data_IF_771925150069
#
_entry.id   IF_771925150069
#
_cell.length_a   1.000
_cell.length_b   1.000
_cell.length_c   1.000
_cell.angle_alpha   90.00
_cell.angle_beta   90.00
_cell.angle_gamma   90.00
#
_symmetry.space_group_name_H-M   'P 1'
#
loop_
_entity.id
_entity.type
_entity.pdbx_description
1 polymer ?
#
# COMPACT_ATOMS: atom_id res chain seq x y z
N UNK A 1 36.88 -68.25 11.42
CA UNK A 1 36.12 -67.24 11.08
C UNK A 1 36.90 -65.73 11.35
N UNK A 2 37.58 -64.90 10.35
CA UNK A 2 37.90 -63.97 9.81
C UNK A 2 37.14 -62.39 10.06
N UNK A 3 37.34 -61.56 10.41
CA UNK A 3 37.04 -60.27 10.90
C UNK A 3 36.81 -59.75 9.34
N UNK A 4 37.24 -59.99 8.08
CA UNK A 4 36.65 -59.44 6.84
C UNK A 4 35.99 -60.24 6.56
N UNK A 5 35.44 -61.60 6.55
CA UNK A 5 34.37 -62.45 6.72
C UNK A 5 32.88 -62.08 7.51
N UNK A 6 33.34 -61.50 8.47
CA UNK A 6 32.42 -61.11 9.04
C UNK A 6 31.46 -59.74 8.42
N UNK A 7 32.52 -58.70 8.27
CA UNK A 7 32.42 -57.38 7.39
C UNK A 7 31.74 -57.84 6.12
N UNK A 8 31.94 -58.42 5.49
CA UNK A 8 31.47 -59.35 4.15
C UNK A 8 29.87 -59.54 4.55
N UNK A 9 29.19 -60.53 5.62
CA UNK A 9 28.47 -60.99 5.71
C UNK A 9 27.45 -60.08 6.12
N UNK A 10 28.00 -59.06 6.87
CA UNK A 10 26.99 -58.11 7.70
C UNK A 10 26.19 -56.84 6.20
N UNK A 11 27.24 -56.64 5.68
CA UNK A 11 27.23 -55.77 3.96
C UNK A 11 26.01 -56.64 3.16
N UNK A 12 26.18 -57.96 3.29
CA UNK A 12 25.20 -58.80 2.17
C UNK A 12 24.23 -58.37 3.28
N UNK A 13 24.02 -58.75 3.98
CA UNK A 13 22.57 -58.33 4.78
C UNK A 13 21.91 -57.40 5.12
N UNK A 14 22.57 -55.78 4.28
CA UNK A 14 22.23 -54.63 4.62
C UNK A 14 21.22 -54.93 3.09
N UNK A 15 21.35 -55.70 2.05
CA UNK A 15 20.94 -56.38 0.61
C UNK A 15 19.37 -56.66 0.60
N UNK A 16 19.22 -57.20 1.97
CA UNK A 16 17.97 -57.95 2.45
C UNK A 16 16.66 -56.80 3.07
N UNK A 17 15.87 -57.25 1.36
CA UNK A 17 14.79 -56.30 2.21
C UNK A 17 13.96 -56.72 2.97
N UNK A 18 13.48 -56.28 4.71
CA UNK A 18 12.58 -57.06 5.14
C UNK A 18 11.39 -57.66 4.41
N UNK A 19 10.19 -58.55 5.16
CA UNK A 19 9.60 -59.46 4.25
C UNK A 19 8.28 -58.07 4.62
N UNK A 20 7.55 -58.00 3.63
CA UNK A 20 6.49 -56.86 3.84
C UNK A 20 5.45 -57.34 5.25
N UNK A 21 5.15 -58.19 5.70
CA UNK A 21 4.66 -58.75 6.60
C UNK A 21 5.02 -58.16 8.06
N UNK A 22 6.30 -58.30 8.14
CA UNK A 22 7.03 -57.88 9.25
C UNK A 22 6.90 -56.49 9.37
N UNK A 23 6.93 -55.87 8.77
CA UNK A 23 7.58 -54.44 8.61
C UNK A 23 5.85 -53.84 8.84
N UNK A 24 4.80 -54.21 8.02
CA UNK A 24 3.50 -53.60 8.70
C UNK A 24 3.61 -54.15 10.21
N UNK A 25 4.00 -55.31 10.67
CA UNK A 25 3.71 -55.74 11.85
C UNK A 25 4.49 -54.94 12.81
N UNK A 26 5.81 -54.33 12.42
CA UNK A 26 6.47 -53.19 13.13
C UNK A 26 5.73 -51.98 13.24
N UNK A 27 5.24 -51.57 12.09
CA UNK A 27 4.37 -50.37 11.78
C UNK A 27 3.54 -50.00 12.93
N UNK A 28 2.43 -51.05 13.04
CA UNK A 28 1.54 -51.52 13.45
C UNK A 28 1.56 -51.03 15.00
N UNK A 29 2.80 -51.99 15.62
CA UNK A 29 3.25 -51.90 17.01
C UNK A 29 3.44 -50.54 17.17
N UNK A 30 4.72 -49.45 16.46
CA UNK A 30 5.00 -48.42 16.82
C UNK A 30 3.87 -47.10 16.89
N UNK A 31 2.98 -47.98 15.92
CA UNK A 31 1.93 -46.65 15.61
C UNK A 31 0.88 -46.90 17.13
N UNK A 32 0.93 -48.04 17.66
CA UNK A 32 -0.64 -48.79 18.68
C UNK A 32 0.13 -48.71 20.29
N UNK A 33 1.60 -48.58 20.05
CA UNK A 33 2.15 -47.93 22.01
C UNK A 33 2.07 -46.64 21.87
N UNK A 34 1.49 -45.86 21.24
CA UNK A 34 0.86 -44.49 21.73
C UNK A 34 0.08 -45.20 23.21
N UNK A 35 0.57 -44.49 24.72
CA UNK A 35 -0.18 -45.21 25.60
C UNK A 35 -1.39 -44.61 25.32
N UNK A 36 -2.80 -45.60 25.78
CA UNK A 36 -4.16 -45.66 25.64
C UNK A 36 -3.89 -44.11 26.99
N UNK A 37 -4.73 -42.96 26.46
CA UNK A 37 -4.96 -42.17 27.36
C UNK A 37 -5.89 -42.90 27.74
N UNK A 38 -6.17 -42.98 29.11
CA UNK A 38 -7.26 -43.18 30.04
C UNK A 38 -8.32 -42.30 29.33
N UNK A 39 -9.71 -43.23 29.05
CA UNK A 39 -10.83 -42.21 28.85
C UNK A 39 -10.91 -42.13 30.55
N UNK A 40 -10.17 -40.81 31.07
CA UNK A 40 -11.27 -39.86 31.87
C UNK A 40 -12.33 -39.45 31.36
N UNK A 41 -13.57 -40.20 31.52
CA UNK A 41 -14.56 -39.74 30.99
C UNK A 41 -14.85 -38.36 31.55
N UNK A 42 -14.79 -37.25 30.97
CA UNK A 42 -15.26 -35.81 30.91
C UNK A 42 -16.86 -36.17 30.76
N UNK A 43 -17.58 -35.93 32.22
CA UNK A 43 -18.66 -35.57 31.83
C UNK A 43 -18.93 -34.20 31.29
N UNK A 44 -18.19 -34.48 30.01
CA UNK A 44 -18.79 -33.04 29.08
C UNK A 44 -19.41 -33.38 27.95
N UNK A 45 -20.91 -32.37 28.11
CA UNK A 45 -21.79 -33.06 27.26
C UNK A 45 -21.96 -33.48 25.95
N UNK A 46 -22.16 -35.05 25.55
CA UNK A 46 -22.09 -35.12 24.02
C UNK A 46 -23.00 -34.77 22.91
N UNK A 47 -22.50 -32.81 23.11
CA UNK A 47 -22.53 -32.16 21.55
C UNK A 47 -21.54 -31.85 21.46
N UNK A 48 -20.96 -31.90 21.07
CA UNK A 48 -19.82 -30.66 19.96
C UNK A 48 -20.59 -29.65 19.17
N UNK A 49 -20.87 -28.61 20.09
CA UNK A 49 -21.15 -27.42 19.07
C UNK A 49 -20.83 -27.34 17.77
N UNK A 50 -21.01 -27.93 16.51
CA UNK A 50 -20.45 -27.87 15.19
C UNK A 50 -20.90 -26.40 15.27
N UNK A 51 -19.60 -25.91 14.49
CA UNK A 51 -19.64 -24.55 14.09
C UNK A 51 -20.54 -24.27 13.28
N UNK A 52 -20.69 -25.47 12.34
CA UNK A 52 -21.76 -25.54 11.30
C UNK A 52 -23.14 -25.11 11.35
N UNK A 53 -23.00 -25.82 12.86
CA UNK A 53 -24.57 -25.99 13.23
C UNK A 53 -25.21 -24.94 13.95
N UNK A 54 -23.74 -24.37 14.88
CA UNK A 54 -24.21 -22.99 15.52
C UNK A 54 -24.25 -21.81 14.07
N UNK A 55 -23.72 -21.92 13.03
CA UNK A 55 -23.74 -21.03 11.69
C UNK A 55 -25.07 -21.36 11.50
N UNK A 56 -25.61 -22.69 10.80
CA UNK A 56 -26.97 -22.92 10.24
C UNK A 56 -28.21 -22.58 11.58
N UNK A 57 -28.37 -22.81 12.95
CA UNK A 57 -29.27 -22.24 13.51
C UNK A 57 -29.25 -20.67 13.91
N UNK A 58 -27.67 -20.00 13.61
CA UNK A 58 -28.03 -18.26 13.21
C UNK A 58 -28.42 -18.05 12.35
N UNK A 59 -27.92 -18.52 10.94
CA UNK A 59 -28.26 -17.92 9.90
C UNK A 59 -30.03 -18.16 9.28
N UNK A 60 -30.70 -18.90 10.21
CA UNK A 60 -31.72 -19.35 9.54
C UNK A 60 -33.19 -18.49 10.46
N UNK A 61 -32.45 -17.91 11.60
CA UNK A 61 -33.28 -17.07 11.96
C UNK A 61 -33.19 -15.81 11.86
N UNK A 62 -33.99 -14.81 11.35
CA UNK A 62 -34.22 -13.64 11.27
C UNK A 62 -33.93 -12.48 11.63
N UNK A 63 -34.09 -12.53 12.81
CA UNK A 63 -33.63 -12.01 13.81
C UNK A 63 -32.14 -12.53 14.34
N UNK A 64 -31.78 -12.77 14.48
CA UNK A 64 -30.00 -13.39 14.23
C UNK A 64 -29.58 -13.24 13.41
N UNK A 65 -29.97 -13.51 12.17
CA UNK A 65 -29.65 -13.12 10.87
C UNK A 65 -29.15 -11.25 10.89
N UNK A 66 -30.13 -10.12 11.69
CA UNK A 66 -30.05 -8.77 11.67
C UNK A 66 -28.59 -8.48 12.75
N UNK A 67 -28.72 -9.45 13.93
CA UNK A 67 -27.86 -9.22 15.28
C UNK A 67 -26.42 -9.41 14.64
N UNK A 68 -26.52 -10.51 13.68
CA UNK A 68 -25.04 -11.03 12.97
C UNK A 68 -24.72 -9.88 12.27
N UNK A 69 -25.35 -9.32 11.31
CA UNK A 69 -25.51 -8.48 10.19
C UNK A 69 -24.52 -7.77 11.05
N UNK A 70 -25.22 -6.59 12.13
CA UNK A 70 -25.03 -5.37 13.04
C UNK A 70 -23.29 -5.62 13.70
N UNK A 71 -23.34 -6.94 14.14
CA UNK A 71 -21.89 -7.57 14.46
C UNK A 71 -20.76 -7.56 13.60
N UNK A 72 -21.02 -8.21 12.23
CA UNK A 72 -20.38 -7.90 11.41
C UNK A 72 -20.00 -6.69 10.74
N UNK A 73 -21.09 -5.89 10.63
CA UNK A 73 -20.92 -4.16 10.23
C UNK A 73 -20.11 -3.40 11.30
N UNK A 74 -20.25 -4.20 12.56
CA UNK A 74 -19.56 -3.34 13.56
C UNK A 74 -18.39 -3.56 13.57
N UNK A 75 -17.88 -4.87 13.22
CA UNK A 75 -16.54 -5.46 13.24
C UNK A 75 -15.54 -4.41 12.02
N UNK A 76 -16.56 -4.43 10.59
CA UNK A 76 -16.12 -3.99 9.57
C UNK A 76 -15.72 -2.56 9.97
N UNK A 77 -16.67 -1.86 10.67
CA UNK A 77 -16.25 -0.32 11.13
C UNK A 77 -15.26 -0.25 12.01
N UNK A 78 -15.15 -1.08 13.17
CA UNK A 78 -14.06 -1.22 13.74
C UNK A 78 -12.61 -0.99 12.82
N UNK A 79 -12.70 -2.24 11.68
CA UNK A 79 -11.40 -2.55 11.30
C UNK A 79 -11.27 -1.30 10.54
N UNK A 80 -12.41 -1.03 9.74
CA UNK A 80 -12.03 0.07 8.91
C UNK A 80 -11.43 1.73 9.80
N UNK A 81 -11.61 1.85 10.88
CA UNK A 81 -11.26 2.69 11.87
C UNK A 81 -9.64 2.62 11.92
N UNK A 82 -9.49 1.62 12.19
CA UNK A 82 -8.01 1.38 12.54
C UNK A 82 -7.26 1.37 11.03
N UNK A 83 -8.02 0.66 9.80
CA UNK A 83 -7.20 1.18 8.84
C UNK A 83 -6.45 2.29 8.78
N UNK A 84 -7.31 3.35 9.10
CA UNK A 84 -6.41 4.54 8.61
C UNK A 84 -5.26 4.96 8.88
N UNK A 85 -5.00 4.50 9.56
CA UNK A 85 -3.30 4.58 10.19
C UNK A 85 -2.48 3.59 9.52
N UNK A 86 -2.76 2.47 8.80
CA UNK A 86 -1.92 1.33 8.49
C UNK A 86 -1.47 1.70 7.61
N UNK A 87 -0.35 1.41 7.44
CA UNK A 87 1.27 1.95 6.50
C UNK A 87 1.17 0.97 5.71
N UNK A 88 1.81 1.44 4.28
CA UNK A 88 1.91 0.34 3.30
C UNK A 88 3.14 -0.88 3.65
N UNK A 89 2.40 -1.99 3.41
CA UNK A 89 3.02 -3.51 3.79
C UNK A 89 2.10 -3.98 5.19
N UNK A 90 1.16 -2.97 5.73
CA UNK A 90 0.65 -3.05 6.70
C UNK A 90 -0.41 -4.40 6.81
N UNK A 91 -1.40 -4.92 7.48
CA UNK A 91 -2.74 -5.91 6.98
C UNK A 91 -3.46 -5.58 6.74
N UNK A 92 -3.90 -4.69 7.74
CA UNK A 92 -5.29 -3.41 7.26
C UNK A 92 -4.97 -2.32 6.05
N UNK A 93 -3.35 -2.64 5.91
CA UNK A 93 -3.21 -1.76 4.43
C UNK A 93 -4.37 -1.83 3.11
N UNK A 94 -4.49 -2.92 2.91
CA UNK A 94 -5.84 -3.15 1.42
C UNK A 94 -7.15 -2.73 1.69
N UNK A 95 -7.45 -2.34 3.29
CA UNK A 95 -8.55 -1.65 3.30
C UNK A 95 -8.52 -0.38 3.10
N UNK A 96 -7.62 0.25 3.43
CA UNK A 96 -7.18 1.70 3.61
C UNK A 96 -7.25 2.39 1.94
N UNK A 97 -6.43 1.27 1.42
CA UNK A 97 -6.34 1.57 -0.49
C UNK A 97 -8.14 1.56 -1.05
N UNK A 98 -8.73 0.78 -0.56
CA UNK A 98 -10.10 0.62 -1.27
C UNK A 98 -11.10 1.87 -0.33
N UNK A 99 -11.12 2.28 0.69
CA UNK A 99 -11.51 3.69 1.03
C UNK A 99 -11.33 4.86 0.40
N UNK A 100 -9.93 4.98 0.22
CA UNK A 100 -9.62 6.17 -0.48
C UNK A 100 -9.70 5.83 -2.09
N UNK A 101 -9.41 4.68 -3.02
CA UNK A 101 -9.53 4.75 -4.12
C UNK A 101 -11.14 5.00 -4.71
N UNK A 102 -11.65 4.56 -3.29
CA UNK A 102 -13.51 5.33 -4.04
C UNK A 102 -13.80 6.28 -4.01
N UNK A 103 -13.00 7.31 -3.10
CA UNK A 103 -13.15 8.64 -3.14
C UNK A 103 -12.32 9.03 -4.84
N UNK A 104 -11.43 8.66 -5.15
CA UNK A 104 -10.92 9.15 -6.64
C UNK A 104 -12.01 8.40 -7.46
N UNK A 105 -12.57 7.73 -7.72
CA UNK A 105 -13.66 6.78 -8.59
C UNK A 105 -14.82 7.60 -8.71
N UNK A 106 -15.15 8.60 -7.26
CA UNK A 106 -16.37 9.16 -7.20
C UNK A 106 -16.03 10.29 -8.06
N UNK A 107 -14.85 11.36 -8.50
CA UNK A 107 -14.75 12.47 -9.22
C UNK A 107 -15.18 12.69 -10.30
N UNK A 108 -16.10 13.39 -10.62
CA UNK A 108 -16.44 13.08 -12.21
C UNK A 108 -15.96 14.79 -12.63
N UNK A 109 -15.18 15.35 -11.85
CA UNK A 109 -14.86 16.92 -12.26
C UNK A 109 -13.08 16.82 -12.93
N UNK A 110 -12.62 16.70 -13.70
CA UNK A 110 -11.38 16.68 -14.37
C UNK A 110 -10.60 18.04 -13.59
N UNK A 111 -10.87 18.83 -12.69
CA UNK A 111 -10.22 19.34 -12.03
C UNK A 111 -9.99 19.27 -10.51
N UNK A 112 -10.97 18.14 -10.01
CA UNK A 112 -11.50 17.41 -9.22
C UNK A 112 -10.38 16.48 -9.01
N UNK A 113 -10.52 15.72 -10.17
CA UNK A 113 -9.56 14.59 -10.22
C UNK A 113 -7.69 14.86 -9.94
N UNK A 114 -7.66 15.79 -10.76
CA UNK A 114 -5.88 16.39 -10.98
C UNK A 114 -5.61 16.62 -9.52
N UNK A 115 -6.45 17.27 -8.54
CA UNK A 115 -6.45 18.02 -7.11
C UNK A 115 -6.18 16.57 -5.89
N UNK A 116 -7.32 15.56 -6.65
CA UNK A 116 -7.61 14.48 -5.74
C UNK A 116 -5.79 13.57 -5.93
N UNK A 117 -5.26 13.24 -7.30
CA UNK A 117 -4.43 12.70 -7.59
C UNK A 117 -3.03 13.06 -6.89
N UNK A 118 -3.01 14.27 -6.72
CA UNK A 118 -1.93 14.75 -6.07
C UNK A 118 -2.46 15.21 -4.40
N UNK A 119 -3.31 15.15 -3.93
CA UNK A 119 -3.53 15.16 -2.08
C UNK A 119 -3.30 13.08 -2.34
N UNK A 120 -3.77 12.39 -2.58
CA UNK A 120 -3.17 10.86 -2.93
C UNK A 120 -1.60 11.11 -2.51
N UNK A 121 -0.93 11.48 -3.85
CA UNK A 121 0.17 11.33 -3.77
C UNK A 121 0.91 12.06 -2.37
N UNK A 122 0.54 13.17 -1.94
CA UNK A 122 1.14 13.98 -0.63
C UNK A 122 0.89 13.07 0.69
N UNK A 123 -0.36 11.98 0.66
CA UNK A 123 -0.53 11.23 1.53
C UNK A 123 0.43 9.74 1.72
N UNK A 124 0.79 9.53 0.30
CA UNK A 124 1.68 8.18 0.01
C UNK A 124 3.28 8.76 0.44
N UNK A 125 3.55 10.25 0.33
CA UNK A 125 4.42 10.51 0.75
C UNK A 125 4.80 11.00 2.32
N UNK A 126 3.44 11.07 3.32
CA UNK A 126 3.53 11.45 4.47
C UNK A 126 3.68 9.68 5.21
N UNK A 127 2.91 9.09 4.49
CA UNK A 127 2.70 7.61 5.11
C UNK A 127 4.85 6.75 4.64
N UNK A 128 5.16 7.28 3.52
CA UNK A 128 6.56 6.89 3.57
C UNK A 128 7.14 7.60 4.39
N UNK A 129 7.33 9.11 4.54
CA UNK A 129 7.95 9.69 6.03
C UNK A 129 7.73 9.31 7.00
N UNK A 130 6.59 8.39 7.42
CA UNK A 130 6.53 7.66 9.14
C UNK A 130 7.14 6.12 9.30
N UNK A 131 7.02 5.56 7.63
CA UNK A 131 8.00 4.26 7.99
C UNK A 131 9.28 4.63 7.61
N UNK A 132 9.68 5.62 7.27
CA UNK A 132 11.24 5.88 7.25
C UNK A 132 11.36 6.82 8.99
N UNK A 133 11.00 7.50 9.15
CA UNK A 133 10.87 8.00 10.98
C UNK A 133 10.92 6.94 11.80
N UNK A 134 10.18 5.56 11.44
CA UNK A 134 9.94 4.83 12.45
C UNK A 134 10.71 3.70 12.35
N UNK A 135 11.83 3.35 11.18
CA UNK A 135 12.76 2.95 10.76
C UNK A 135 11.69 1.39 10.72
N UNK A 136 10.60 1.33 10.20
CA UNK A 136 9.96 0.46 9.55
C UNK A 136 10.57 -0.61 7.99
N UNK A 137 11.56 -1.04 8.31
CA UNK A 137 12.56 -1.67 7.01
C UNK A 137 11.67 -2.47 6.05
N UNK A 138 10.96 -3.58 6.96
CA UNK A 138 9.57 -4.16 6.14
C UNK A 138 9.14 -3.69 5.13
N UNK A 139 8.12 -2.14 5.73
CA UNK A 139 7.29 -1.53 4.77
C UNK A 139 8.12 -0.64 4.04
N UNK A 140 9.41 -0.12 3.80
CA UNK A 140 9.94 0.79 2.86
C UNK A 140 9.70 0.68 1.40
N UNK A 141 9.82 -0.80 0.94
CA UNK A 141 9.91 -1.07 -0.29
C UNK A 141 8.49 -0.84 -1.07
N UNK A 142 7.44 -1.47 -0.06
CA UNK A 142 5.92 -1.51 -0.40
C UNK A 142 5.54 0.18 -0.20
N UNK A 143 5.81 0.90 0.59
CA UNK A 143 5.77 2.49 0.49
C UNK A 143 6.45 2.92 -0.18
N UNK A 144 7.53 2.91 -0.97
CA UNK A 144 8.33 3.52 -2.14
C UNK A 144 7.63 3.26 -3.59
N UNK A 145 7.01 1.90 -3.58
CA UNK A 145 5.89 1.06 -4.79
C UNK A 145 4.62 2.57 -4.63
N UNK A 146 3.80 2.50 -3.36
CA UNK A 146 2.93 3.16 -3.56
C UNK A 146 2.95 4.39 -3.86
N UNK A 147 4.54 5.13 -3.83
CA UNK A 147 4.04 6.68 -3.92
C UNK A 147 5.33 6.69 -5.66
N UNK A 148 5.58 5.40 -6.01
CA UNK A 148 5.90 6.08 -7.38
C UNK A 148 4.63 5.40 -8.37
N UNK A 149 3.46 4.72 -7.51
CA UNK A 149 2.54 4.49 -8.44
C UNK A 149 1.71 6.26 -8.38
N UNK A 150 1.06 6.63 -7.34
CA UNK A 150 0.67 7.78 -7.23
C UNK A 150 1.62 8.91 -7.84
N UNK A 151 2.84 8.71 -8.33
CA UNK A 151 3.67 10.05 -8.85
C UNK A 151 2.25 9.57 -10.54
N UNK A 152 3.03 8.33 -10.77
CA UNK A 152 2.24 8.09 -12.40
C UNK A 152 1.00 8.46 -12.20
N UNK A 153 0.31 8.45 -11.38
CA UNK A 153 -1.44 9.28 -11.46
C UNK A 153 -1.57 10.46 -11.82
N UNK A 154 -0.55 11.32 -10.49
CA UNK A 154 -0.65 12.67 -10.58
C UNK A 154 -0.10 13.21 -11.51
N UNK A 155 1.04 12.81 -11.97
CA UNK A 155 1.63 13.30 -13.69
C UNK A 155 0.40 13.00 -14.34
N UNK A 156 -0.02 12.00 -14.64
CA UNK A 156 -1.61 12.12 -15.62
C UNK A 156 -2.68 12.96 -15.14
N UNK A 157 -2.87 13.40 -14.06
CA UNK A 157 -3.62 14.71 -13.69
C UNK A 157 -3.29 15.67 -14.59
N UNK A 158 -2.01 16.13 -13.82
CA UNK A 158 -1.51 17.65 -14.51
C UNK A 158 -2.01 18.00 -15.73
N UNK A 159 -1.47 17.00 -16.95
CA UNK A 159 -1.79 16.89 -17.92
C UNK A 159 -3.16 18.00 -17.98
N UNK A 160 -4.31 17.70 -17.33
CA UNK A 160 -5.34 17.99 -18.03
C UNK A 160 -5.89 19.52 -16.28
N UNK A 161 -4.88 19.73 -15.73
CA UNK A 161 -5.22 20.38 -14.91
C UNK A 161 -5.43 21.41 -14.96
N UNK A 162 -6.48 22.72 -14.26
CA UNK A 162 -6.06 24.15 -14.91
C UNK A 162 -5.01 24.81 -13.56
N UNK A 163 -4.39 25.51 -14.14
CA UNK A 163 -3.53 26.72 -13.40
C UNK A 163 -4.87 27.16 -12.24
N UNK A 164 -4.47 26.55 -10.74
CA UNK A 164 -5.27 26.78 -9.71
C UNK A 164 -4.36 27.02 -8.34
N UNK A 165 -4.62 27.67 -7.37
CA UNK A 165 -4.23 27.82 -5.97
C UNK A 165 -4.17 26.43 -5.27
N UNK A 166 -5.05 25.89 -5.37
CA UNK A 166 -5.15 24.95 -4.45
C UNK A 166 -4.02 23.96 -5.38
N UNK A 167 -3.92 23.37 -6.29
CA UNK A 167 -3.04 22.89 -7.02
C UNK A 167 -1.56 22.91 -6.79
N UNK A 168 -1.25 24.43 -6.58
CA UNK A 168 0.04 24.93 -6.61
C UNK A 168 0.19 24.43 -4.62
N UNK A 169 -0.73 24.82 -4.22
CA UNK A 169 -0.55 24.51 -2.49
C UNK A 169 -0.41 23.18 -2.39
N UNK A 170 -0.70 22.13 -2.95
CA UNK A 170 -0.21 20.63 -2.75
C UNK A 170 1.02 20.12 -3.60
N UNK A 171 1.35 20.89 -5.33
CA UNK A 171 2.88 21.06 -5.47
C UNK A 171 3.72 20.80 -4.48
N UNK A 172 3.63 22.41 -3.79
CA UNK A 172 4.90 22.71 -2.54
C UNK A 172 4.87 22.21 -1.45
N UNK A 173 3.54 21.17 -1.36
CA UNK A 173 3.69 20.02 -0.10
C UNK A 173 4.49 18.62 -0.95
N UNK A 174 4.53 18.43 -2.01
CA UNK A 174 5.07 17.32 -2.29
C UNK A 174 6.73 17.72 -2.24
N UNK A 175 6.93 19.41 -2.62
CA UNK A 175 8.33 19.18 -3.21
C UNK A 175 8.93 18.89 -1.25
N UNK A 176 8.37 19.64 -0.69
CA UNK A 176 8.77 19.72 0.68
C UNK A 176 9.09 18.37 1.71
N UNK A 177 7.73 17.59 1.21
CA UNK A 177 8.03 16.33 1.79
C UNK A 177 9.47 15.29 0.72
N UNK A 178 9.22 15.25 -0.12
CA UNK A 178 10.46 14.96 -1.17
C UNK A 178 11.48 15.37 -0.42
N UNK A 179 11.93 16.47 -0.15
CA UNK A 179 13.34 16.95 0.57
C UNK A 179 13.57 16.51 1.72
N UNK A 180 12.18 16.38 2.35
CA UNK A 180 12.21 15.50 3.49
C UNK A 180 12.61 13.84 3.48
N UNK A 181 11.93 13.34 2.65
CA UNK A 181 12.50 11.71 2.27
C UNK A 181 13.83 11.57 1.77
N UNK A 182 14.27 12.21 1.44
CA UNK A 182 15.65 12.66 0.63
C UNK A 182 16.99 12.35 2.03
N UNK A 183 16.62 13.64 2.68
CA UNK A 183 16.85 13.88 4.03
C UNK A 183 17.13 12.74 5.03
N UNK A 184 15.89 12.17 5.09
CA UNK A 184 15.71 10.66 5.55
C UNK A 184 16.58 9.28 5.00
N UNK A 185 17.18 9.70 4.07
CA UNK A 185 18.14 8.60 3.65
C UNK A 185 17.13 7.59 2.33
N UNK A 186 16.09 8.09 2.30
CA UNK A 186 15.51 7.28 1.31
C UNK A 186 15.10 7.84 -0.64
N UNK A 187 15.93 7.31 -0.97
CA UNK A 187 15.69 7.50 -2.75
C UNK A 187 14.64 6.84 -3.41
N UNK A 188 13.94 7.54 -3.68
CA UNK A 188 12.34 7.94 -4.08
C UNK A 188 13.39 7.97 -5.97
N UNK A 189 13.02 6.93 -6.81
CA UNK A 189 13.86 6.70 -8.27
C UNK A 189 13.48 8.60 -8.78
N UNK A 190 13.65 8.47 -10.15
CA UNK A 190 13.52 9.83 -10.84
C UNK A 190 12.04 9.95 -10.87
N UNK A 191 11.65 10.94 -10.26
CA UNK A 191 10.64 11.36 -10.60
C UNK A 191 10.12 11.53 -11.88
N UNK A 192 9.07 10.90 -12.74
CA UNK A 192 8.14 11.41 -13.84
C UNK A 192 7.25 12.40 -13.80
N UNK A 193 6.90 12.96 -12.43
CA UNK A 193 6.36 13.94 -12.01
C UNK A 193 6.88 15.01 -12.56
N UNK A 194 8.11 15.48 -11.97
CA UNK A 194 8.70 16.68 -12.58
C UNK A 194 8.74 16.79 -14.19
N UNK A 195 8.92 16.28 -14.92
CA UNK A 195 9.15 16.04 -16.24
C UNK A 195 7.30 16.52 -16.68
N UNK A 196 6.37 16.25 -16.08
CA UNK A 196 4.94 16.74 -16.47
C UNK A 196 4.55 17.84 -15.86
N UNK A 197 5.43 18.53 -14.72
CA UNK A 197 5.00 19.73 -13.98
C UNK A 197 5.67 20.88 -14.60
N UNK A 198 7.03 20.29 -15.39
CA UNK A 198 7.53 21.54 -16.11
C UNK A 198 7.05 21.59 -17.55
N UNK A 199 7.03 20.41 -17.95
CA UNK A 199 5.80 20.51 -19.54
C UNK A 199 4.51 21.69 -19.26
N UNK A 200 3.85 20.74 -17.89
CA UNK A 200 2.59 22.03 -17.50
C UNK A 200 2.89 23.61 -17.32
N UNK A 201 3.69 23.79 -16.76
CA UNK A 201 4.24 25.35 -16.57
C UNK A 201 4.66 25.38 -17.61
N UNK A 202 5.56 24.83 -18.69
CA UNK A 202 6.03 25.83 -20.28
C UNK A 202 5.37 25.62 -20.36
N UNK A 203 4.26 25.29 -20.84
CA UNK A 203 2.92 25.04 -22.46
C UNK A 203 1.86 26.38 -21.24
N UNK A 204 1.86 27.02 -20.51
CA UNK A 204 1.56 27.98 -19.44
C UNK A 204 2.18 29.18 -19.80
N UNK A 205 4.00 29.18 -19.77
CA UNK A 205 5.12 30.25 -20.22
C UNK A 205 4.76 30.27 -21.89
N UNK A 206 4.80 29.71 -22.50
CA UNK A 206 4.35 29.41 -24.09
C UNK A 206 3.35 30.24 -24.44
N UNK A 207 1.96 30.13 -23.95
CA UNK A 207 1.27 31.09 -23.51
C UNK A 207 1.16 32.32 -23.39
N UNK A 208 1.42 32.59 -22.41
CA UNK A 208 1.70 33.99 -21.67
C UNK A 208 2.61 34.74 -22.15
N UNK A 209 3.48 34.16 -23.41
CA UNK A 209 4.41 34.84 -24.05
C UNK A 209 4.12 34.70 -25.32
N UNK A 210 2.98 34.65 -26.12
CA UNK A 210 2.22 34.91 -27.14
C UNK A 210 0.94 36.23 -26.52
N UNK A 211 0.59 36.38 -25.67
CA UNK A 211 -0.16 37.73 -24.96
C UNK A 211 1.00 38.46 -24.88
N UNK A 212 0.07 39.97 -24.87
CA UNK A 212 1.16 41.64 -24.53
C UNK A 212 0.87 41.43 -23.36
N UNK A 213 1.83 41.17 -22.79
CA UNK A 213 2.21 41.18 -21.07
C UNK A 213 3.02 43.17 -21.05
N UNK A 214 2.24 43.45 -19.58
CA UNK A 214 2.75 44.31 -19.41
C UNK A 214 4.64 44.30 -18.62
N UNK A 215 5.04 45.76 -18.49
CA UNK A 215 6.68 45.21 -18.23
C UNK A 215 6.51 44.44 -16.96
N UNK A 216 5.57 44.87 -16.15
CA UNK A 216 5.52 44.03 -15.05
C UNK A 216 5.28 42.61 -15.13
N UNK A 217 4.63 41.86 -15.94
CA UNK A 217 3.99 40.63 -16.27
C UNK A 217 5.56 40.09 -16.67
N UNK A 218 6.05 40.58 -17.51
CA UNK A 218 7.05 40.41 -18.61
C UNK A 218 8.24 39.88 -17.70
N UNK A 219 8.89 40.67 -16.70
CA UNK A 219 10.08 40.53 -15.37
C UNK A 219 9.10 39.41 -15.05
N UNK A 220 7.95 39.13 -14.36
CA UNK A 220 7.72 37.99 -13.54
C UNK A 220 7.86 37.19 -14.58
N UNK A 221 7.97 37.09 -15.51
CA UNK A 221 7.54 35.89 -16.73
C UNK A 221 9.15 35.20 -16.77
N UNK A 222 10.07 36.28 -17.07
CA UNK A 222 11.63 35.73 -16.75
C UNK A 222 12.25 34.92 -15.51
N UNK A 223 11.64 35.45 -14.21
CA UNK A 223 11.94 34.91 -13.23
C UNK A 223 10.86 33.63 -12.93
N UNK A 224 9.88 33.26 -13.72
CA UNK A 224 9.62 31.79 -13.70
C UNK A 224 10.45 30.86 -14.49
N UNK A 225 10.53 31.57 -15.44
CA UNK A 225 11.85 30.48 -16.33
C UNK A 225 13.13 30.03 -15.78
N UNK A 226 13.66 31.22 -14.52
CA UNK A 226 14.41 30.78 -13.36
C UNK A 226 14.17 29.83 -12.23
N UNK A 227 12.98 30.00 -11.88
CA UNK A 227 12.53 29.31 -10.91
C UNK A 227 12.15 27.67 -11.59
N UNK A 228 12.05 27.57 -13.20
CA UNK A 228 12.54 26.47 -13.37
C UNK A 228 13.57 25.56 -13.30
N UNK A 229 14.79 26.65 -14.04
CA UNK A 229 15.80 25.72 -13.87
C UNK A 229 16.12 25.68 -12.49
N UNK A 230 16.31 26.11 -11.72
CA UNK A 230 16.79 26.72 -9.87
C UNK A 230 15.92 24.64 -9.49
N UNK A 231 14.88 24.61 -10.30
CA UNK A 231 13.62 22.88 -9.87
C UNK A 231 12.80 23.38 -8.52
N UNK A 232 12.37 25.04 -8.50
CA UNK A 232 11.52 25.76 -7.89
C UNK A 232 9.95 25.42 -8.59
N UNK A 233 9.54 24.45 -9.06
CA UNK A 233 8.59 24.60 -9.74
C UNK A 233 7.21 24.88 -9.04
N UNK A 234 6.76 24.57 -7.50
CA UNK A 234 5.87 25.31 -7.18
C UNK A 234 5.74 26.76 -6.92
N UNK A 235 7.13 27.61 -7.15
CA UNK A 235 7.43 29.15 -7.07
C UNK A 235 7.03 29.45 -8.30
N UNK A 236 7.83 28.59 -9.59
CA UNK A 236 7.76 29.09 -10.87
C UNK A 236 6.02 28.97 -11.04
N UNK A 237 5.11 27.79 -10.17
CA UNK A 237 3.72 28.05 -10.79
C UNK A 237 2.94 28.96 -10.07
N UNK A 238 3.39 29.70 -8.91
CA UNK A 238 2.57 30.13 -8.78
C UNK A 238 2.91 31.92 -8.49
N UNK A 239 4.19 32.00 -9.61
CA UNK A 239 3.78 33.30 -10.69
C UNK A 239 3.24 32.92 -11.60
N UNK A 240 3.33 32.00 -12.13
CA UNK A 240 2.21 31.86 -13.70
C UNK A 240 0.91 32.26 -12.99
N UNK A 241 0.81 31.84 -11.88
CA UNK A 241 -0.91 32.60 -11.29
C UNK A 241 -1.10 33.98 -10.76
N UNK A 242 0.11 34.41 -10.78
CA UNK A 242 0.06 35.99 -10.67
C UNK A 242 0.04 36.28 -11.62
N UNK A 243 0.14 35.97 -13.28
CA UNK A 243 0.52 36.84 -14.20
C UNK A 243 -0.90 36.88 -14.83
N UNK A 244 -1.47 35.33 -14.46
CA UNK A 244 -2.88 35.14 -15.10
C UNK A 244 -4.17 36.02 -14.10
N UNK A 245 -3.69 36.61 -13.42
CA UNK A 245 -4.22 37.38 -12.20
C UNK A 245 -5.44 36.70 -11.37
N UNK A 246 -4.83 35.09 -11.37
CA UNK A 246 -5.34 34.35 -10.71
C UNK A 246 -5.55 34.61 -8.76
N UNK A 247 -4.05 35.09 -8.33
CA UNK A 247 -3.62 35.28 -7.28
C UNK A 247 -3.40 36.67 -7.15
N UNK A 248 -3.40 37.77 -5.79
CA UNK A 248 -3.41 38.86 -6.23
C UNK A 248 -1.77 38.90 -5.01
N UNK A 249 -1.41 39.90 -5.35
CA UNK A 249 0.08 40.00 -4.71
C UNK A 249 -0.19 40.10 -3.35
#
# INVERSE_FOLDING_TARGET
MTEQDLIYKIQELKSIKPREDWALSVKRRIFSDHPYVQSVQPHIAKNPISIAAVLRYWAFQPRMAYVSLLIIAGIFVSALGSAGNALPGDFLYPFKKITESGQVMFVLDNKEYSKTQLTLLNKRLDELTEVAKQNKVRNLAPAINEVEKSIAQAAKGLKSASPDQSVVSEVKKIEDKTTTIKSLGVEIGELEWDAALIQKIKDQVDLLSAEKLTAEQSAILEEVKQDIEKEEYAKAWEKVLIINGIITK
#
